data_IF_844340203369
#
_entry.id   IF_844340203369
#
_cell.length_a   1.000
_cell.length_b   1.000
_cell.length_c   1.000
_cell.angle_alpha   90.00
_cell.angle_beta   90.00
_cell.angle_gamma   90.00
#
_symmetry.space_group_name_H-M   'P 1'
#
loop_
_entity.id
_entity.type
_entity.pdbx_description
1 polymer ?
#
# COMPACT_ATOMS: atom_id res chain seq x y z
N UNK A 1 23.18 28.43 -36.51
CA UNK A 1 21.80 27.45 -36.95
C UNK A 1 21.54 26.16 -36.94
N UNK A 2 20.79 25.27 -36.45
CA UNK A 2 20.13 25.40 -35.04
C UNK A 2 19.93 23.88 -34.87
N UNK A 3 19.93 23.61 -34.03
CA UNK A 3 20.07 22.68 -33.25
C UNK A 3 18.92 21.52 -33.57
N UNK A 4 19.05 20.28 -33.49
CA UNK A 4 17.66 19.32 -33.83
C UNK A 4 17.33 19.23 -32.19
N UNK A 5 15.68 19.22 -32.33
CA UNK A 5 14.69 19.17 -31.18
C UNK A 5 14.30 17.91 -31.11
N UNK A 6 15.31 16.90 -30.05
CA UNK A 6 14.51 15.82 -30.11
C UNK A 6 14.29 16.19 -28.62
N UNK A 7 13.31 15.86 -27.82
CA UNK A 7 12.54 16.27 -26.81
C UNK A 7 12.48 15.02 -26.13
N UNK A 8 12.73 14.93 -24.79
CA UNK A 8 13.37 13.68 -24.26
C UNK A 8 12.28 12.74 -23.78
N UNK A 9 13.14 10.96 -24.52
CA UNK A 9 12.95 9.80 -23.56
C UNK A 9 13.67 9.51 -22.05
N UNK A 10 13.71 10.47 -21.43
CA UNK A 10 15.14 10.76 -20.37
C UNK A 10 14.33 10.79 -18.82
N UNK A 11 12.69 11.05 -18.69
CA UNK A 11 12.05 10.86 -17.11
C UNK A 11 12.14 9.56 -17.30
N UNK A 12 12.06 8.64 -17.76
CA UNK A 12 11.61 7.06 -17.03
C UNK A 12 12.77 6.66 -15.94
N UNK A 13 13.95 6.99 -15.96
CA UNK A 13 15.46 6.23 -15.46
C UNK A 13 15.24 6.64 -14.03
N UNK A 14 14.49 7.49 -13.04
CA UNK A 14 15.12 8.74 -11.74
C UNK A 14 14.48 7.91 -11.12
N UNK A 15 13.12 6.90 -11.26
CA UNK A 15 12.56 6.19 -9.85
C UNK A 15 13.02 5.01 -9.17
N UNK A 16 14.48 3.92 -10.30
CA UNK A 16 14.91 3.21 -9.31
C UNK A 16 16.44 3.78 -8.62
N UNK A 17 16.07 4.46 -7.70
CA UNK A 17 17.35 5.38 -6.86
C UNK A 17 16.54 5.54 -5.23
N UNK A 18 15.26 4.94 -5.10
CA UNK A 18 14.90 4.59 -3.85
C UNK A 18 16.22 3.79 -3.11
N UNK A 19 17.35 4.04 -2.25
CA UNK A 19 18.19 3.19 -1.96
C UNK A 19 16.67 2.56 -0.73
N UNK A 20 16.55 1.28 -1.21
CA UNK A 20 16.15 0.19 -0.70
C UNK A 20 17.00 -0.17 0.71
N UNK A 21 17.11 0.43 1.54
CA UNK A 21 18.13 -0.24 2.82
C UNK A 21 18.17 -1.96 2.54
N UNK A 22 18.83 -2.34 1.84
CA UNK A 22 18.86 -4.20 1.86
C UNK A 22 19.81 -4.23 2.64
N UNK A 23 20.25 -3.66 3.94
CA UNK A 23 20.34 -3.90 5.50
C UNK A 23 19.46 -3.04 6.33
N UNK A 24 18.34 -4.01 6.61
CA UNK A 24 18.20 -3.96 8.17
C UNK A 24 18.15 -5.62 8.45
N UNK A 25 18.96 -6.24 8.32
CA UNK A 25 19.33 -7.49 9.44
C UNK A 25 18.25 -7.28 10.86
N UNK A 26 16.82 -7.85 10.43
CA UNK A 26 16.12 -7.34 11.27
C UNK A 26 16.66 -8.61 12.53
N UNK A 27 17.30 -7.88 13.92
CA UNK A 27 17.34 -8.32 14.93
C UNK A 27 16.39 -8.85 15.46
N UNK A 28 14.93 -9.00 15.08
CA UNK A 28 14.10 -9.85 14.94
C UNK A 28 12.95 -10.19 13.77
N UNK A 29 13.14 -11.62 13.30
CA UNK A 29 12.50 -11.66 11.70
C UNK A 29 10.77 -11.26 12.00
N UNK A 30 10.70 -10.69 11.03
CA UNK A 30 9.70 -10.05 10.33
C UNK A 30 8.09 -10.82 10.83
N UNK A 31 8.53 -12.11 10.40
CA UNK A 31 7.14 -13.34 10.46
C UNK A 31 6.85 -13.13 12.04
N UNK A 32 8.28 -13.60 12.86
CA UNK A 32 7.78 -13.39 14.43
C UNK A 32 6.53 -12.22 14.84
N UNK A 33 7.01 -11.23 14.37
CA UNK A 33 6.37 -10.04 14.52
C UNK A 33 4.99 -9.95 14.19
N UNK A 34 4.67 -10.43 12.72
CA UNK A 34 3.30 -10.56 12.22
C UNK A 34 2.72 -12.25 12.97
N UNK A 35 3.27 -13.32 12.96
CA UNK A 35 2.65 -13.93 14.03
C UNK A 35 1.87 -13.78 15.29
N UNK A 36 2.58 -12.05 15.88
CA UNK A 36 2.11 -11.86 17.52
C UNK A 36 0.51 -11.47 17.26
N UNK A 37 -0.38 -11.84 17.81
CA UNK A 37 -1.99 -11.73 17.61
C UNK A 37 -2.20 -10.81 18.63
N UNK A 38 -1.70 -9.83 19.18
CA UNK A 38 -1.63 -9.12 19.45
C UNK A 38 -1.55 -7.96 18.53
N UNK A 39 -0.03 -8.11 17.93
CA UNK A 39 -0.43 -6.87 16.71
C UNK A 39 -1.16 -6.89 15.28
N UNK A 40 -1.43 -8.09 15.32
CA UNK A 40 -2.37 -8.79 14.16
C UNK A 40 -4.05 -7.85 14.64
N UNK A 41 -4.19 -8.05 15.82
CA UNK A 41 -5.36 -6.99 16.26
C UNK A 41 -5.44 -6.07 16.04
N UNK A 42 -4.13 -5.35 16.56
CA UNK A 42 -3.88 -3.51 16.48
C UNK A 42 -3.99 -3.23 15.14
N UNK A 43 -3.23 -4.16 14.03
CA UNK A 43 -3.40 -3.85 12.77
C UNK A 43 -4.81 -3.49 12.23
N UNK A 44 -5.19 -4.27 12.85
CA UNK A 44 -6.79 -4.94 12.08
C UNK A 44 -7.49 -3.61 13.16
N UNK A 45 -7.25 -3.24 13.80
CA UNK A 45 -8.39 -2.09 14.80
C UNK A 45 -7.63 -0.51 14.12
N UNK A 46 -6.51 -0.45 13.83
CA UNK A 46 -5.90 0.92 13.20
C UNK A 46 -6.82 0.86 11.79
N UNK A 47 -6.56 -0.39 11.02
CA UNK A 47 -7.10 -0.03 9.23
C UNK A 47 -8.98 0.04 9.42
N UNK A 48 -9.26 -0.81 9.94
CA UNK A 48 -10.75 -0.14 10.78
C UNK A 48 -10.94 1.15 11.22
N UNK A 49 -10.49 2.07 12.17
CA UNK A 49 -10.30 2.98 12.62
C UNK A 49 -9.89 3.75 11.08
N UNK A 50 -9.10 4.09 10.72
CA UNK A 50 -8.80 4.84 9.27
C UNK A 50 -9.77 4.94 8.63
N UNK A 51 -10.80 3.42 7.83
CA UNK A 51 -11.56 3.50 7.23
C UNK A 51 -12.87 4.06 7.49
N UNK A 52 -12.89 4.06 8.91
CA UNK A 52 -13.65 4.82 9.67
C UNK A 52 -14.10 6.24 9.31
N UNK A 53 -12.61 6.85 9.82
CA UNK A 53 -12.68 8.08 9.50
C UNK A 53 -13.05 8.43 8.18
N UNK A 54 -12.40 7.82 7.40
CA UNK A 54 -12.80 8.16 5.42
C UNK A 54 -13.43 8.26 4.93
N UNK A 55 -14.71 7.71 5.69
CA UNK A 55 -16.20 7.37 5.49
C UNK A 55 -17.38 8.32 6.44
N UNK A 56 -16.58 8.92 7.53
CA UNK A 56 -17.18 10.05 8.29
C UNK A 56 -16.83 11.38 7.31
N UNK A 57 -16.07 11.40 6.54
CA UNK A 57 -15.49 12.32 6.12
C UNK A 57 -16.83 13.09 5.07
N UNK A 58 -16.55 14.63 5.36
CA UNK A 58 -17.87 14.98 4.10
C UNK A 58 -17.39 14.93 2.76
N UNK A 59 -18.57 14.78 1.69
CA UNK A 59 -18.42 14.71 0.65
C UNK A 59 -19.03 15.73 -0.24
N UNK A 60 -19.05 16.99 0.62
CA UNK A 60 -19.54 18.48 0.27
C UNK A 60 -18.51 18.92 -1.16
N UNK A 61 -16.57 18.30 -0.99
CA UNK A 61 -16.19 18.74 -1.59
C UNK A 61 -15.64 18.12 -2.40
N UNK A 62 -16.58 16.82 -2.78
CA UNK A 62 -16.60 16.41 -3.91
C UNK A 62 -17.65 16.76 -5.06
N UNK A 63 -18.69 16.80 -3.97
CA UNK A 63 -19.82 17.64 -4.78
C UNK A 63 -19.83 18.88 -5.73
N UNK A 64 -19.10 19.61 -4.58
CA UNK A 64 -18.26 21.28 -5.93
C UNK A 64 -17.19 20.61 -6.86
N UNK A 65 -16.95 19.85 -6.56
CA UNK A 65 -15.70 19.41 -7.77
C UNK A 65 -16.73 18.68 -8.94
N UNK A 66 -17.89 18.19 -8.78
CA UNK A 66 -18.91 17.96 -9.90
C UNK A 66 -19.53 18.89 -10.25
N UNK A 67 -19.77 19.83 -9.38
CA UNK A 67 -20.76 20.91 -9.83
C UNK A 67 -19.57 21.86 -11.36
N UNK A 68 -18.42 22.10 -10.38
CA UNK A 68 -17.27 22.82 -11.58
C UNK A 68 -17.24 22.65 -12.71
N UNK A 69 -17.53 20.83 -12.94
CA UNK A 69 -17.19 19.66 -13.88
C UNK A 69 -18.30 19.58 -14.72
N UNK A 70 -19.38 20.54 -14.61
CA UNK A 70 -20.75 20.86 -15.03
C UNK A 70 -21.70 19.63 -14.88
N UNK A 71 -21.65 18.58 -14.35
CA UNK A 71 -22.46 17.84 -13.33
C UNK A 71 -23.51 18.26 -12.96
N UNK A 72 -24.77 18.68 -13.80
CA UNK A 72 -26.26 19.08 -13.09
C UNK A 72 -26.73 18.91 -12.17
N UNK A 73 -26.26 17.11 -12.60
CA UNK A 73 -27.07 16.42 -11.40
C UNK A 73 -26.12 16.06 -9.74
N UNK A 74 -25.09 16.85 -9.91
CA UNK A 74 -24.21 16.97 -8.63
C UNK A 74 -25.28 16.89 -7.15
N UNK A 75 -25.90 18.03 -7.20
CA UNK A 75 -26.71 18.20 -6.31
C UNK A 75 -27.89 16.87 -5.91
N UNK A 76 -28.34 15.94 -6.37
CA UNK A 76 -29.03 14.83 -6.66
C UNK A 76 -28.04 13.72 -6.09
N UNK A 77 -26.64 14.02 -6.79
CA UNK A 77 -25.97 12.79 -6.10
C UNK A 77 -25.38 13.19 -4.87
N UNK A 78 -25.35 14.14 -4.58
CA UNK A 78 -24.51 14.92 -3.33
C UNK A 78 -25.22 15.22 -2.22
N UNK A 79 -26.12 14.32 -1.56
CA UNK A 79 -26.99 15.57 -0.43
C UNK A 79 -26.38 16.09 0.34
N UNK A 80 -26.73 17.39 0.68
CA UNK A 80 -26.12 18.16 1.85
C UNK A 80 -25.33 17.59 3.07
N UNK A 81 -24.70 17.44 3.60
CA UNK A 81 -24.33 17.24 4.44
C UNK A 81 -23.44 15.59 4.71
N UNK A 82 -23.81 14.87 2.99
CA UNK A 82 -23.74 13.50 3.32
C UNK A 82 -22.25 13.24 3.53
N UNK A 83 -21.65 12.03 3.85
CA UNK A 83 -20.54 11.55 3.97
C UNK A 83 -20.10 10.83 3.39
N UNK A 84 -18.71 10.33 2.67
CA UNK A 84 -18.39 9.03 1.83
C UNK A 84 -19.23 7.76 2.09
N UNK A 85 -19.29 7.44 3.43
CA UNK A 85 -19.92 6.55 3.97
C UNK A 85 -21.36 6.55 3.12
N UNK A 86 -22.54 7.82 3.26
CA UNK A 86 -23.62 7.49 2.86
C UNK A 86 -23.52 7.57 1.53
N UNK A 87 -22.51 7.88 0.78
CA UNK A 87 -22.41 7.62 -1.07
C UNK A 87 -22.11 6.73 -1.28
N UNK A 88 -21.15 6.06 -0.40
CA UNK A 88 -20.86 4.19 -1.05
C UNK A 88 -22.00 3.37 -1.02
N UNK A 89 -22.65 3.37 0.22
CA UNK A 89 -23.90 2.86 0.85
C UNK A 89 -23.77 2.02 1.96
N UNK A 90 -25.00 1.16 2.59
CA UNK A 90 -24.59 0.52 3.38
C UNK A 90 -23.49 -0.39 4.19
N UNK A 91 -23.32 -0.79 2.98
CA UNK A 91 -21.70 -2.33 2.84
C UNK A 91 -20.62 -1.39 3.15
N UNK A 92 -20.26 -0.12 2.54
CA UNK A 92 -19.27 0.61 3.02
C UNK A 92 -19.03 0.66 4.44
N UNK A 93 -20.41 0.88 5.02
CA UNK A 93 -20.35 1.46 6.73
C UNK A 93 -20.41 0.26 7.41
N UNK A 94 -19.85 -1.16 7.35
CA UNK A 94 -19.59 -2.32 7.66
C UNK A 94 -18.17 -2.51 7.38
N UNK A 95 -17.60 -1.97 6.41
CA UNK A 95 -15.95 -2.27 6.28
C UNK A 95 -15.05 -2.13 7.38
N UNK A 96 -15.08 -1.21 8.29
CA UNK A 96 -14.26 -0.87 9.15
C UNK A 96 -14.45 -2.40 10.27
N UNK A 97 -15.77 -2.77 10.42
CA UNK A 97 -16.01 -4.23 11.19
C UNK A 97 -15.74 -5.08 10.82
N UNK A 98 -15.50 -5.35 9.48
CA UNK A 98 -15.09 -6.61 8.79
C UNK A 98 -13.56 -7.13 8.39
N UNK A 99 -12.86 -5.44 8.45
CA UNK A 99 -11.38 -5.41 8.62
C UNK A 99 -10.97 -5.83 9.71
N UNK A 100 -11.51 -5.22 10.91
CA UNK A 100 -11.40 -5.83 12.18
C UNK A 100 -11.11 -7.03 12.06
N UNK A 101 -11.89 -7.62 11.98
CA UNK A 101 -12.70 -9.09 11.98
C UNK A 101 -11.64 -10.31 10.85
N UNK A 102 -11.32 -9.74 9.72
CA UNK A 102 -10.41 -10.10 8.61
C UNK A 102 -9.29 -10.19 8.75
N UNK A 103 -8.59 -8.89 9.54
CA UNK A 103 -7.17 -8.66 9.12
C UNK A 103 -6.52 -9.57 9.79
N UNK A 104 -6.63 -10.17 11.52
CA UNK A 104 -5.64 -10.95 12.26
C UNK A 104 -5.51 -12.29 11.25
N UNK A 105 -6.47 -13.02 10.89
CA UNK A 105 -6.17 -13.76 9.70
C UNK A 105 -5.07 -13.41 8.48
N UNK A 106 -5.79 -12.71 8.03
CA UNK A 106 -4.75 -11.96 6.67
C UNK A 106 -3.34 -11.60 7.07
N UNK A 107 -2.99 -11.26 8.32
CA UNK A 107 -1.64 -10.61 8.93
C UNK A 107 -1.26 -12.50 9.49
N UNK A 108 -1.54 -12.98 9.85
CA UNK A 108 -1.21 -13.84 10.27
C UNK A 108 -0.89 -14.86 9.11
N UNK A 109 -1.30 -15.42 7.95
CA UNK A 109 -1.38 -15.60 6.79
C UNK A 109 0.11 -15.20 5.82
N UNK A 110 -0.11 -13.91 6.06
CA UNK A 110 1.01 -13.29 6.00
C UNK A 110 2.52 -13.56 6.28
N UNK A 111 2.80 -13.72 8.19
CA UNK A 111 3.41 -13.39 9.20
C UNK A 111 4.04 -15.35 8.28
N UNK A 112 3.44 -16.67 7.62
CA UNK A 112 3.67 -17.87 7.36
C UNK A 112 4.57 -17.71 6.26
N UNK A 113 3.66 -17.15 5.16
CA UNK A 113 4.81 -16.67 4.16
C UNK A 113 5.95 -16.49 3.92
N UNK A 114 5.87 -15.13 5.15
CA UNK A 114 7.06 -14.20 5.69
C UNK A 114 8.25 -15.26 6.06
N UNK A 115 7.63 -16.18 7.31
CA UNK A 115 8.78 -17.00 7.38
C UNK A 115 9.44 -18.14 6.68
N UNK A 116 8.61 -18.29 5.75
CA UNK A 116 8.81 -19.06 4.01
C UNK A 116 10.03 -18.83 3.87
N UNK A 117 10.12 -17.22 3.39
CA UNK A 117 11.08 -16.45 2.61
C UNK A 117 12.52 -16.55 3.52
N UNK A 118 11.89 -15.84 4.97
CA UNK A 118 13.00 -15.75 5.93
C UNK A 118 13.82 -17.21 5.60
N UNK A 119 13.27 -18.47 6.14
CA UNK A 119 13.97 -19.84 5.66
C UNK A 119 14.97 -19.89 4.54
N UNK A 120 14.64 -19.13 3.08
CA UNK A 120 14.70 -19.68 1.99
C UNK A 120 15.63 -18.31 2.12
N UNK A 121 16.31 -17.12 2.80
CA UNK A 121 16.68 -15.54 2.62
C UNK A 121 18.58 -16.34 2.27
N UNK A 122 18.68 -17.52 3.00
CA UNK A 122 20.54 -17.60 3.06
C UNK A 122 20.55 -18.17 1.38
N UNK A 123 20.13 -19.26 1.11
CA UNK A 123 20.22 -19.60 -0.39
C UNK A 123 20.29 -18.28 -1.40
N UNK A 124 19.16 -16.75 -1.44
CA UNK A 124 19.49 -15.99 -2.28
C UNK A 124 20.51 -15.02 -2.31
N UNK A 125 21.26 -15.17 -0.77
CA UNK A 125 22.04 -14.56 -0.35
C UNK A 125 23.64 -15.52 -1.29
N UNK A 126 23.66 -16.53 -1.20
CA UNK A 126 24.78 -17.44 -1.79
C UNK A 126 24.38 -17.37 -3.06
N UNK A 127 23.58 -17.41 -4.23
CA UNK A 127 23.12 -17.23 -5.46
C UNK A 127 24.10 -15.62 -6.09
N UNK A 128 23.18 -14.71 -5.06
CA UNK A 128 23.61 -13.62 -5.57
C UNK A 128 25.67 -13.49 -5.36
N UNK A 129 26.35 -13.90 -4.10
CA UNK A 129 27.14 -14.00 -3.84
C UNK A 129 28.37 -14.89 -5.56
N UNK A 130 27.28 -15.85 -5.32
CA UNK A 130 28.00 -16.34 -6.63
C UNK A 130 28.01 -15.65 -7.86
N UNK A 131 26.78 -14.95 -8.12
CA UNK A 131 26.67 -13.95 -9.41
C UNK A 131 27.86 -13.01 -9.43
N UNK A 132 27.97 -12.17 -8.59
CA UNK A 132 28.82 -11.12 -8.25
C UNK A 132 30.42 -11.82 -8.55
N UNK A 133 30.75 -13.23 -7.88
CA UNK A 133 31.66 -13.73 -8.52
C UNK A 133 32.12 -14.11 -9.92
N UNK A 134 31.29 -14.28 -10.61
CA UNK A 134 31.18 -14.66 -12.24
C UNK A 134 31.15 -13.02 -13.10
N UNK A 135 30.87 -12.33 -12.35
CA UNK A 135 30.97 -10.74 -12.78
C UNK A 135 31.96 -10.40 -12.95
N UNK A 136 32.76 -10.50 -11.76
CA UNK A 136 34.47 -10.20 -11.88
C UNK A 136 35.19 -11.63 -12.64
N UNK A 137 35.24 -12.62 -12.74
CA UNK A 137 35.77 -13.29 -13.74
C UNK A 137 35.79 -13.10 -14.72
N UNK A 138 34.79 -12.29 -15.12
CA UNK A 138 34.33 -11.77 -16.66
C UNK A 138 34.87 -10.14 -17.15
N UNK A 139 35.78 -9.76 -16.03
CA UNK A 139 36.08 -8.35 -16.54
C UNK A 139 37.78 -9.11 -16.53
#
# INVERSE_FOLDING_TARGET
MSVLKVLPLAALSALMLVPVPAQAKADHPLSQELADPRKQQAIGDMLGALIGVMLDMPADPLARMAEAAGDRGAARKFPRGATLGDLAGPEARRLPREVRRRAPAMVGAMGELTAVLEDMAPEFERIGRDFERRMQEAD
#
